data_IF_070205408466
#
_entry.id   IF_070205408466
#
_cell.length_a   1.000
_cell.length_b   1.000
_cell.length_c   1.000
_cell.angle_alpha   90.00
_cell.angle_beta   90.00
_cell.angle_gamma   90.00
#
_symmetry.space_group_name_H-M   'P 1'
#
loop_
_entity.id
_entity.type
_entity.pdbx_description
1 polymer ?
#
# COMPACT_ATOMS: atom_id res chain seq x y z
N UNK A 1 9.25 -14.10 38.25
CA UNK A 1 9.86 -12.37 37.88
C UNK A 1 9.81 -12.41 36.53
N UNK A 2 8.50 -11.54 36.07
CA UNK A 2 8.13 -10.79 35.20
C UNK A 2 9.33 -9.61 34.84
N UNK A 3 10.03 -10.02 34.14
CA UNK A 3 11.26 -8.70 33.76
C UNK A 3 10.38 -7.53 33.14
N UNK A 4 10.02 -6.48 34.35
CA UNK A 4 10.00 -5.11 33.68
C UNK A 4 10.75 -4.82 32.28
N UNK A 5 9.95 -4.66 31.25
CA UNK A 5 10.52 -4.20 30.28
C UNK A 5 10.92 -2.74 30.27
N UNK A 6 12.41 -2.62 30.34
CA UNK A 6 12.76 -0.96 30.31
C UNK A 6 12.25 -0.49 29.15
N UNK A 7 11.86 0.81 29.54
CA UNK A 7 10.84 1.85 28.78
C UNK A 7 11.66 1.96 27.22
N UNK A 8 11.31 1.17 26.23
CA UNK A 8 12.14 1.20 25.25
C UNK A 8 12.23 2.27 24.49
N UNK A 9 13.54 2.90 23.79
CA UNK A 9 13.56 4.12 23.37
C UNK A 9 13.52 3.97 22.31
N UNK A 10 12.14 4.32 21.64
CA UNK A 10 11.50 4.61 20.80
C UNK A 10 11.82 5.08 19.89
N UNK A 11 12.66 6.46 19.65
CA UNK A 11 13.52 6.96 18.65
C UNK A 11 15.09 6.19 18.66
N UNK A 12 15.17 5.29 18.13
CA UNK A 12 16.30 4.40 17.37
C UNK A 12 17.16 4.83 16.36
N UNK A 13 16.88 6.00 15.78
CA UNK A 13 18.10 7.11 14.38
C UNK A 13 17.33 8.45 14.52
N UNK A 14 16.27 8.48 14.92
CA UNK A 14 15.94 10.09 14.51
C UNK A 14 16.17 11.21 15.85
N UNK A 15 16.70 10.43 17.07
CA UNK A 15 17.50 11.27 17.75
C UNK A 15 18.81 11.76 17.75
N UNK A 16 19.65 11.06 16.52
CA UNK A 16 20.65 12.09 15.81
C UNK A 16 20.41 12.97 14.98
N UNK A 17 19.48 13.29 15.04
CA UNK A 17 18.77 14.47 14.03
C UNK A 17 18.39 15.90 15.35
N UNK A 18 17.55 15.56 16.70
CA UNK A 18 16.89 16.37 17.07
C UNK A 18 17.30 16.30 18.58
N UNK A 19 18.08 15.66 19.04
CA UNK A 19 18.72 15.85 20.05
C UNK A 19 19.61 16.46 20.63
N UNK A 20 20.98 16.53 19.53
CA UNK A 20 22.33 17.11 19.45
C UNK A 20 22.23 18.73 19.40
N UNK A 21 22.35 19.53 20.12
CA UNK A 21 22.33 20.99 19.75
C UNK A 21 23.14 21.73 18.50
N UNK A 22 23.95 20.50 18.06
CA UNK A 22 24.92 20.60 16.99
C UNK A 22 24.10 20.37 15.83
N UNK A 23 22.87 19.40 16.04
CA UNK A 23 21.95 19.42 15.07
C UNK A 23 20.43 20.79 15.04
N UNK A 24 20.99 21.73 15.21
CA UNK A 24 19.78 23.04 15.22
C UNK A 24 19.77 23.03 13.83
N UNK A 25 20.73 23.01 12.54
CA UNK A 25 20.03 23.31 11.43
C UNK A 25 19.13 22.11 11.04
N UNK A 26 19.13 21.02 11.06
CA UNK A 26 18.27 19.97 10.91
C UNK A 26 16.55 20.08 11.41
N UNK A 27 16.30 20.32 13.15
CA UNK A 27 15.80 21.21 13.37
C UNK A 27 15.03 21.97 12.91
N UNK A 28 15.90 23.28 12.59
CA UNK A 28 15.28 24.58 11.66
C UNK A 28 14.46 23.54 10.14
N UNK A 29 14.97 23.00 9.80
CA UNK A 29 14.61 22.72 8.71
C UNK A 29 13.19 21.46 9.08
N UNK A 30 12.81 20.47 9.96
CA UNK A 30 12.11 19.79 10.63
C UNK A 30 10.84 20.95 11.15
N UNK A 31 10.97 22.04 11.05
CA UNK A 31 10.61 22.92 12.36
C UNK A 31 9.54 24.25 10.48
N UNK A 32 10.23 24.06 9.59
CA UNK A 32 9.95 25.12 8.89
C UNK A 32 8.76 24.02 8.03
N UNK A 33 8.89 22.77 8.14
CA UNK A 33 8.24 21.70 7.71
C UNK A 33 6.54 21.77 8.16
N UNK A 34 6.52 22.49 9.35
CA UNK A 34 5.84 22.77 10.51
C UNK A 34 5.64 21.74 11.63
N UNK A 35 6.89 21.07 11.83
CA UNK A 35 6.81 20.39 13.04
C UNK A 35 7.33 21.19 14.42
N UNK A 36 6.72 20.54 15.39
CA UNK A 36 6.46 21.55 16.79
C UNK A 36 7.69 20.61 17.68
N UNK A 37 8.34 21.42 18.67
CA UNK A 37 9.05 20.48 19.40
C UNK A 37 8.93 19.84 20.13
N UNK A 38 7.41 19.32 20.34
CA UNK A 38 6.91 18.33 20.53
C UNK A 38 6.96 17.08 19.98
N UNK A 39 6.40 17.72 18.54
CA UNK A 39 6.72 16.58 17.36
C UNK A 39 8.59 15.87 17.59
N UNK A 40 9.30 17.08 17.59
CA UNK A 40 10.61 16.87 17.62
C UNK A 40 10.81 15.35 18.69
N UNK A 41 10.38 15.25 19.57
CA UNK A 41 10.47 13.92 21.01
C UNK A 41 10.11 13.07 20.53
N UNK A 42 9.34 12.40 19.53
CA UNK A 42 8.39 12.00 18.87
C UNK A 42 9.37 10.83 17.67
N UNK A 43 9.28 9.09 17.75
CA UNK A 43 9.56 8.91 16.78
C UNK A 43 8.88 9.06 15.02
N UNK A 44 10.08 9.28 14.21
CA UNK A 44 9.62 9.09 13.02
C UNK A 44 9.64 8.39 12.40
N UNK A 45 8.34 8.18 11.20
CA UNK A 45 7.61 7.37 10.54
C UNK A 45 8.09 7.44 9.48
N UNK A 46 8.69 6.72 8.24
CA UNK A 46 8.55 6.75 7.31
C UNK A 46 7.52 5.73 6.19
N UNK A 47 6.86 6.32 5.73
CA UNK A 47 5.65 6.13 4.68
C UNK A 47 5.94 6.05 3.33
N UNK A 48 6.61 4.85 2.90
CA UNK A 48 6.62 4.65 1.19
C UNK A 48 6.10 4.68 0.63
N UNK A 49 4.96 5.27 -0.07
CA UNK A 49 3.85 5.96 -0.74
C UNK A 49 4.23 5.01 -2.63
N UNK A 50 3.83 4.08 -3.29
CA UNK A 50 3.79 3.96 -4.37
C UNK A 50 2.76 4.24 -5.18
N UNK A 51 1.81 5.24 -5.12
CA UNK A 51 0.64 5.84 -6.08
C UNK A 51 1.42 6.41 -7.08
N UNK A 52 0.65 5.84 -7.95
CA UNK A 52 0.36 6.48 -9.39
C UNK A 52 -0.09 6.36 -10.56
N UNK A 53 -0.33 7.26 -11.22
CA UNK A 53 -0.74 7.31 -12.66
C UNK A 53 -0.87 6.04 -13.62
N UNK A 54 0.54 5.98 -13.72
CA UNK A 54 1.19 5.07 -14.75
C UNK A 54 -0.41 4.01 -14.31
N UNK A 55 -0.40 3.46 -13.32
CA UNK A 55 -1.08 1.76 -13.35
C UNK A 55 -2.44 2.19 -12.46
N UNK A 56 -3.09 1.53 -12.91
CA UNK A 56 -4.59 0.86 -12.06
C UNK A 56 -4.49 0.02 -10.55
N UNK A 57 -3.07 -0.35 -10.60
CA UNK A 57 -3.33 -1.07 -9.46
C UNK A 57 -2.08 -0.22 -8.36
N UNK A 58 -2.16 1.11 -8.85
CA UNK A 58 -1.19 1.84 -8.06
C UNK A 58 -2.10 3.29 -7.36
N UNK A 59 -2.93 3.34 -8.36
CA UNK A 59 -3.92 5.36 -8.19
C UNK A 59 -4.42 5.11 -6.91
N UNK A 60 -4.84 4.25 -6.13
CA UNK A 60 -5.94 4.21 -5.12
C UNK A 60 -4.54 4.52 -3.46
N UNK A 61 -3.40 4.15 -4.05
CA UNK A 61 -2.84 4.14 -2.61
C UNK A 61 -2.63 5.17 -1.49
N UNK A 62 -2.98 5.84 -2.31
CA UNK A 62 -3.30 7.44 -1.05
C UNK A 62 -3.77 7.17 0.12
N UNK A 63 -5.07 6.36 -0.51
CA UNK A 63 -5.78 6.68 0.79
C UNK A 63 -5.78 5.19 1.64
N UNK A 64 -4.59 4.85 1.53
CA UNK A 64 -4.03 3.95 2.42
C UNK A 64 -2.53 4.71 3.14
N UNK A 65 -1.97 5.52 2.38
CA UNK A 65 -1.35 6.27 3.26
C UNK A 65 -1.75 7.19 4.18
N UNK A 66 -2.52 7.98 3.62
CA UNK A 66 -3.30 8.97 4.59
C UNK A 66 -3.75 8.21 6.29
N UNK A 67 -4.56 6.74 6.16
CA UNK A 67 -4.91 6.25 7.29
C UNK A 67 -3.90 5.93 7.82
N UNK A 68 -2.55 5.71 7.02
CA UNK A 68 -1.32 4.96 7.60
C UNK A 68 -0.76 6.07 8.90
N UNK A 69 -0.71 7.50 8.20
CA UNK A 69 -0.46 8.81 8.40
C UNK A 69 -1.51 8.96 9.99
N UNK A 70 -2.79 8.94 9.68
CA UNK A 70 -3.95 8.81 11.04
C UNK A 70 -3.52 7.99 12.06
N UNK A 71 -3.43 6.68 11.81
CA UNK A 71 -2.71 5.54 13.00
C UNK A 71 -1.70 5.93 13.45
N UNK A 72 -0.09 6.50 12.54
CA UNK A 72 0.78 6.98 13.00
C UNK A 72 0.79 8.18 14.31
N UNK A 73 -0.18 8.77 14.26
CA UNK A 73 -0.55 10.39 14.62
C UNK A 73 -1.30 10.05 15.92
N UNK A 74 -2.07 8.86 15.89
CA UNK A 74 -2.57 8.09 16.88
C UNK A 74 -1.79 7.34 18.10
N UNK A 75 -0.74 7.09 17.42
CA UNK A 75 0.36 6.30 18.53
C UNK A 75 1.68 7.14 18.62
N UNK A 76 0.85 8.65 18.72
CA UNK A 76 1.91 9.64 18.90
C UNK A 76 3.64 9.35 18.53
N UNK A 77 3.69 9.02 17.03
CA UNK A 77 4.61 8.64 15.98
C UNK A 77 4.56 10.57 15.36
N UNK A 78 5.52 10.55 14.49
CA UNK A 78 5.31 11.55 13.55
C UNK A 78 5.54 11.05 11.53
N UNK A 79 4.75 11.22 11.47
CA UNK A 79 4.76 10.54 10.10
C UNK A 79 5.55 11.45 8.80
N UNK A 80 5.90 10.50 7.79
CA UNK A 80 6.66 11.27 6.87
C UNK A 80 6.31 10.23 5.84
N UNK A 81 5.99 10.99 4.29
CA UNK A 81 5.41 10.46 3.42
C UNK A 81 5.82 11.01 2.69
N UNK A 82 6.25 9.77 1.13
CA UNK A 82 7.64 10.27 0.42
C UNK A 82 7.23 9.36 -0.78
N UNK A 83 6.99 9.41 -1.91
CA UNK A 83 7.08 8.56 -3.05
C UNK A 83 8.13 7.83 -3.75
N UNK A 84 7.97 6.51 -4.27
CA UNK A 84 8.93 5.78 -5.10
C UNK A 84 8.35 5.33 -6.03
N UNK A 85 9.16 4.98 -7.31
CA UNK A 85 8.58 5.13 -8.69
C UNK A 85 7.74 3.19 -8.99
N UNK A 86 6.90 3.46 -9.93
CA UNK A 86 6.83 2.41 -10.23
C UNK A 86 6.34 1.95 -11.91
N UNK A 87 6.67 0.59 -12.47
CA UNK A 87 6.36 0.18 -13.33
C UNK A 87 4.59 -0.93 -13.71
N UNK A 88 4.19 -0.64 -14.57
CA UNK A 88 2.88 -1.75 -14.71
C UNK A 88 3.42 -2.76 -15.78
N UNK A 89 3.79 -4.12 -15.29
CA UNK A 89 3.79 -5.38 -16.15
C UNK A 89 2.79 -5.73 -17.37
N UNK A 90 1.26 -5.33 -16.81
CA UNK A 90 0.49 -5.56 -17.85
C UNK A 90 0.04 -4.37 -18.45
N UNK A 91 0.65 -2.90 -18.72
CA UNK A 91 0.83 -2.08 -19.87
C UNK A 91 2.47 -2.41 -20.80
N UNK A 92 3.19 -2.73 -19.65
CA UNK A 92 4.59 -2.67 -20.96
C UNK A 92 4.97 -4.24 -21.47
N UNK A 93 4.06 -4.82 -21.21
CA UNK A 93 4.12 -6.19 -21.65
C UNK A 93 3.95 -6.33 -23.46
N UNK A 94 4.87 -6.85 -24.02
CA UNK A 94 5.02 -6.68 -25.62
C UNK A 94 5.71 -6.10 -25.79
N UNK A 95 5.89 -4.85 -25.23
CA UNK A 95 6.98 -3.53 -26.09
C UNK A 95 8.38 -3.60 -25.18
N UNK A 96 9.54 -2.02 -25.69
CA UNK A 96 10.58 -2.61 -25.22
C UNK A 96 10.46 -2.13 -23.46
N UNK A 97 9.48 -1.36 -23.32
CA UNK A 97 9.22 -1.37 -22.22
C UNK A 97 9.41 -2.36 -20.64
N UNK A 98 9.15 -3.18 -21.09
CA UNK A 98 9.49 -4.48 -20.57
C UNK A 98 10.76 -4.79 -19.79
N UNK A 99 11.44 -4.75 -20.61
CA UNK A 99 13.20 -4.41 -19.79
C UNK A 99 13.20 -3.76 -19.00
N UNK A 100 12.38 -2.58 -18.40
CA UNK A 100 12.61 -2.01 -17.08
C UNK A 100 11.60 -2.77 -16.33
N UNK A 101 10.56 -3.60 -16.38
CA UNK A 101 10.00 -4.47 -15.28
C UNK A 101 10.87 -4.92 -14.25
N UNK A 102 11.97 -5.57 -14.36
CA UNK A 102 12.73 -6.18 -13.06
C UNK A 102 13.27 -5.43 -12.20
N UNK A 103 14.14 -4.55 -13.14
CA UNK A 103 15.20 -3.67 -12.37
C UNK A 103 14.12 -2.59 -11.62
N UNK A 104 13.22 -2.13 -12.16
CA UNK A 104 12.24 -1.47 -11.07
C UNK A 104 12.07 -2.05 -9.76
N UNK A 105 12.12 -3.53 -9.54
CA UNK A 105 12.38 -3.94 -7.57
C UNK A 105 13.55 -3.36 -7.26
N UNK A 106 14.66 -3.74 -7.94
CA UNK A 106 16.04 -2.80 -7.26
C UNK A 106 15.55 -1.26 -7.07
N UNK A 107 15.41 -0.54 -8.01
CA UNK A 107 15.18 0.94 -7.85
C UNK A 107 13.99 1.34 -6.48
N UNK A 108 13.06 0.55 -6.64
CA UNK A 108 12.16 1.02 -5.98
C UNK A 108 12.72 0.41 -4.38
N UNK A 109 13.78 -0.73 -4.46
CA UNK A 109 14.54 -0.69 -2.51
C UNK A 109 15.42 0.26 -2.70
N UNK A 110 16.23 0.46 -3.92
CA UNK A 110 17.07 1.29 -3.25
C UNK A 110 16.64 3.15 -3.28
N UNK A 111 15.39 2.92 -3.83
CA UNK A 111 15.07 4.52 -3.20
C UNK A 111 14.16 4.21 -1.98
N UNK A 112 13.84 3.33 -1.44
CA UNK A 112 13.30 3.37 -0.09
C UNK A 112 14.33 3.63 0.97
N UNK A 113 15.20 2.78 0.54
CA UNK A 113 16.80 2.73 1.72
C UNK A 113 16.80 3.85 1.56
N UNK A 114 17.53 4.35 0.53
CA UNK A 114 17.87 5.89 0.56
C UNK A 114 17.52 6.76 1.40
N UNK A 115 16.11 7.41 1.38
CA UNK A 115 15.10 8.10 1.88
C UNK A 115 14.95 7.48 3.63
N UNK A 116 15.04 6.34 3.94
CA UNK A 116 14.37 5.68 5.43
C UNK A 116 16.09 6.09 5.96
N UNK A 117 17.04 5.63 5.64
CA UNK A 117 18.14 6.30 6.10
C UNK A 117 18.70 7.18 6.17
N UNK A 118 18.31 8.20 4.76
CA UNK A 118 19.24 9.22 4.86
C UNK A 118 17.90 10.33 5.86
N UNK A 119 16.90 10.23 5.79
CA UNK A 119 16.26 10.95 7.15
C UNK A 119 15.97 10.68 8.25
N UNK A 120 16.93 9.56 8.49
CA UNK A 120 17.42 8.81 9.82
C UNK A 120 15.77 7.65 10.48
N UNK A 121 15.18 7.35 9.79
CA UNK A 121 13.96 7.04 10.38
C UNK A 121 13.67 5.86 11.21
N UNK A 122 13.21 5.84 12.19
CA UNK A 122 12.79 5.28 13.26
C UNK A 122 12.09 4.04 12.99
N UNK A 123 11.05 3.88 12.16
CA UNK A 123 9.98 3.13 11.35
C UNK A 123 9.57 3.19 9.77
N UNK A 124 9.45 2.01 9.31
CA UNK A 124 9.02 2.18 7.90
C UNK A 124 7.66 1.75 7.92
N UNK A 125 6.57 2.22 7.08
CA UNK A 125 5.48 1.45 6.66
C UNK A 125 5.96 1.17 5.12
N UNK A 126 5.55 0.51 4.16
CA UNK A 126 5.71 0.58 2.62
C UNK A 126 4.40 0.33 2.34
N UNK A 127 3.83 1.00 1.16
CA UNK A 127 2.44 0.68 0.50
C UNK A 127 2.60 0.83 -1.27
N UNK A 128 2.34 -0.77 -1.38
CA UNK A 128 2.77 -1.19 -2.87
C UNK A 128 1.65 -2.03 -3.21
N UNK A 129 1.06 -1.68 -4.50
CA UNK A 129 0.20 -3.13 -4.98
C UNK A 129 0.43 -3.77 -6.16
N UNK A 130 1.37 -3.19 -7.32
CA UNK A 130 2.31 -3.97 -8.44
C UNK A 130 2.89 -4.97 -8.06
N UNK A 131 3.36 -6.00 -9.43
CA UNK A 131 3.73 -7.54 -8.74
C UNK A 131 5.69 -6.92 -8.47
N UNK A 132 6.14 -5.95 -9.39
CA UNK A 132 7.17 -5.72 -8.54
C UNK A 132 7.83 -4.64 -7.36
N UNK A 133 6.61 -4.04 -6.94
CA UNK A 133 6.50 -3.11 -5.80
C UNK A 133 6.75 -4.39 -4.68
N UNK A 134 5.99 -5.02 -4.48
CA UNK A 134 5.99 -6.03 -3.33
C UNK A 134 7.37 -6.48 -2.60
N UNK A 135 8.42 -7.50 -4.00
CA UNK A 135 9.33 -7.63 -3.12
C UNK A 135 10.40 -6.60 -3.32
N UNK A 136 10.34 -5.18 -3.93
CA UNK A 136 11.51 -4.02 -3.43
C UNK A 136 11.20 -3.56 -2.13
N UNK A 137 10.10 -3.14 -1.97
CA UNK A 137 9.62 -3.09 -0.58
C UNK A 137 10.19 -4.25 0.70
N UNK A 138 9.98 -5.32 0.22
CA UNK A 138 10.37 -6.09 1.66
C UNK A 138 12.31 -6.17 1.38
N UNK A 139 12.56 -5.99 0.52
CA UNK A 139 13.86 -5.97 0.34
C UNK A 139 14.55 -4.75 0.95
N UNK A 140 13.96 -3.29 0.66
CA UNK A 140 14.19 -2.20 1.56
C UNK A 140 14.41 -2.58 3.20
N UNK A 141 13.02 -3.08 3.52
CA UNK A 141 12.23 -3.58 4.92
C UNK A 141 13.47 -4.18 5.73
N UNK A 142 14.09 -5.37 4.64
CA UNK A 142 15.00 -6.30 5.63
C UNK A 142 17.10 -5.93 5.37
N UNK A 143 17.16 -4.95 4.52
CA UNK A 143 17.97 -4.18 4.32
C UNK A 143 18.19 -2.87 5.60
N UNK A 144 17.01 -2.24 5.40
CA UNK A 144 17.41 -1.26 6.85
C UNK A 144 17.38 -1.91 8.73
N UNK A 145 16.60 -2.95 8.40
CA UNK A 145 16.14 -3.78 9.55
C UNK A 145 16.11 -2.53 10.62
N UNK A 146 14.52 -2.08 10.05
CA UNK A 146 13.83 -1.12 10.97
C UNK A 146 12.63 -1.67 10.83
N UNK A 147 11.90 -1.32 12.37
CA UNK A 147 10.62 -1.75 12.36
C UNK A 147 9.81 -1.73 11.60
N UNK A 148 9.13 -2.21 10.83
CA UNK A 148 8.44 -2.43 9.51
C UNK A 148 7.06 -3.04 9.21
N UNK A 149 6.64 -2.44 8.49
CA UNK A 149 5.21 -3.00 8.06
C UNK A 149 4.52 -2.54 6.65
N UNK A 150 4.14 -3.57 5.97
CA UNK A 150 3.86 -4.00 4.51
C UNK A 150 2.81 -3.54 3.97
N UNK A 151 1.81 -2.96 3.50
CA UNK A 151 0.53 -2.71 3.62
C UNK A 151 0.50 -3.04 2.19
N UNK A 152 -0.70 -3.97 1.74
CA UNK A 152 -0.75 -4.68 0.38
C UNK A 152 -2.18 -3.42 -0.35
N UNK A 153 -1.99 -3.06 -1.73
CA UNK A 153 -2.84 -2.42 -1.59
C UNK A 153 -3.97 -2.88 -2.42
N UNK A 154 -4.44 -4.40 -2.29
CA UNK A 154 -5.94 -5.00 -2.36
C UNK A 154 -5.35 -5.76 -4.11
N UNK A 155 -5.91 -6.65 -4.69
CA UNK A 155 -6.24 -7.82 -5.54
C UNK A 155 -7.22 -6.67 -6.09
N UNK A 156 -7.42 -6.66 -7.48
CA UNK A 156 -8.43 -6.12 -8.07
C UNK A 156 -9.63 -7.10 -8.14
N UNK A 157 -10.98 -6.57 -8.40
CA UNK A 157 -12.08 -7.79 -8.62
C UNK A 157 -12.28 -7.49 -10.22
N UNK A 158 -13.08 -9.08 -10.46
CA UNK A 158 -12.92 -9.25 -11.99
C UNK A 158 -13.81 -8.14 -12.35
N UNK A 159 -13.54 -7.75 -14.07
CA UNK A 159 -14.37 -6.87 -14.52
C UNK A 159 -15.60 -8.12 -15.34
N UNK A 160 -17.19 -7.33 -15.38
CA UNK A 160 -17.84 -8.51 -16.13
C UNK A 160 -18.05 -8.01 -17.43
N UNK A 161 -17.76 -8.95 -18.71
CA UNK A 161 -18.05 -9.03 -20.09
C UNK A 161 -18.97 -9.83 -20.10
N UNK A 162 -20.25 -9.36 -21.17
CA UNK A 162 -21.41 -10.65 -21.49
C UNK A 162 -21.77 -11.24 -20.33
N UNK A 163 -21.83 -10.69 -19.18
CA UNK A 163 -22.31 -11.62 -18.17
C UNK A 163 -21.35 -13.13 -17.45
N UNK A 164 -20.16 -13.18 -17.79
CA UNK A 164 -18.81 -13.99 -17.45
C UNK A 164 -17.69 -12.62 -16.35
N UNK A 165 -17.36 -13.56 -15.93
CA UNK A 165 -16.21 -12.76 -15.39
C UNK A 165 -14.81 -12.60 -16.06
N UNK A 166 -13.89 -11.38 -15.94
CA UNK A 166 -12.74 -11.30 -17.21
C UNK A 166 -11.85 -10.78 -16.52
N UNK A 167 -10.81 -11.06 -16.15
CA UNK A 167 -9.53 -10.61 -15.95
C UNK A 167 -8.58 -10.16 -16.83
N UNK A 168 -7.20 -9.72 -17.14
CA UNK A 168 -6.22 -9.50 -17.57
C UNK A 168 -5.86 -10.49 -18.35
N UNK A 169 -5.96 -11.57 -17.98
CA UNK A 169 -5.01 -12.70 -18.56
C UNK A 169 -5.79 -13.28 -19.80
N UNK A 170 -7.80 -13.26 -19.96
CA UNK A 170 -8.47 -13.65 -20.87
C UNK A 170 -8.52 -12.37 -21.73
N UNK A 171 -7.99 -11.43 -21.65
CA UNK A 171 -7.83 -10.10 -22.53
C UNK A 171 -6.36 -10.48 -23.43
N UNK A 172 -5.34 -10.66 -22.61
CA UNK A 172 -4.10 -11.52 -23.61
C UNK A 172 -4.62 -12.73 -24.38
N UNK A 173 -5.12 -13.32 -23.55
CA UNK A 173 -5.78 -14.55 -24.59
C UNK A 173 -6.38 -14.63 -25.75
N UNK A 174 -7.65 -13.38 -25.85
CA UNK A 174 -8.17 -13.27 -27.05
C UNK A 174 -7.46 -12.53 -27.90
N UNK A 175 -6.31 -11.95 -27.38
CA UNK A 175 -5.42 -11.29 -28.79
C UNK A 175 -5.15 -12.51 -29.54
N UNK A 176 -4.53 -14.07 -29.37
CA UNK A 176 -3.98 -14.89 -29.40
C UNK A 176 -4.15 -15.21 -30.76
N UNK A 177 -5.86 -15.58 -30.73
CA UNK A 177 -6.48 -15.67 -32.05
C UNK A 177 -6.48 -14.71 -33.62
N UNK A 178 -6.08 -13.72 -33.02
CA UNK A 178 -6.12 -12.45 -34.33
C UNK A 178 -5.16 -12.70 -34.59
N UNK A 179 -3.89 -13.27 -34.57
CA UNK A 179 -2.14 -13.49 -34.90
C UNK A 179 -2.34 -14.50 -35.60
N UNK A 180 -3.12 -15.63 -35.40
CA UNK A 180 -3.20 -16.80 -36.11
C UNK A 180 -3.95 -16.30 -37.59
N UNK A 181 -2.96 -15.55 -38.52
CA UNK A 181 -3.57 -15.73 -39.77
C UNK A 181 -3.88 -16.66 -40.69
N UNK A 182 -4.31 -17.41 -40.17
CA UNK A 182 -4.97 -18.92 -41.02
C UNK A 182 -6.16 -19.35 -40.41
N UNK A 183 -7.08 -18.74 -41.00
CA UNK A 183 -8.80 -19.16 -41.39
C UNK A 183 -9.58 -20.32 -40.29
N UNK A 184 -10.74 -19.22 -39.66
CA UNK A 184 -11.92 -19.96 -39.31
C UNK A 184 -13.12 -19.02 -39.25
N UNK A 185 -14.27 -19.27 -40.04
CA UNK A 185 -15.27 -18.51 -40.15
C UNK A 185 -16.41 -17.85 -38.55
N UNK A 186 -15.85 -18.84 -37.72
CA UNK A 186 -16.65 -18.33 -36.40
C UNK A 186 -15.38 -17.59 -35.42
N UNK A 187 -14.90 -16.56 -35.74
CA UNK A 187 -13.62 -15.71 -34.42
C UNK A 187 -13.89 -14.73 -34.14
N UNK A 188 -13.65 -14.72 -32.70
CA UNK A 188 -13.99 -13.35 -32.35
C UNK A 188 -13.17 -12.22 -33.17
N UNK A 189 -14.08 -11.39 -33.25
CA UNK A 189 -14.28 -9.82 -34.23
C UNK A 189 -13.10 -9.16 -33.59
N UNK A 190 -12.48 -8.31 -34.18
CA UNK A 190 -11.78 -7.00 -33.76
C UNK A 190 -12.53 -6.39 -33.00
N UNK A 191 -13.82 -6.13 -33.28
CA UNK A 191 -14.61 -5.72 -31.64
C UNK A 191 -15.09 -6.50 -30.74
N UNK A 192 -14.84 -7.62 -30.11
CA UNK A 192 -14.33 -8.52 -29.53
C UNK A 192 -14.00 -8.16 -28.81
N UNK A 193 -12.48 -8.08 -28.93
CA UNK A 193 -11.23 -7.53 -28.27
C UNK A 193 -11.19 -6.33 -27.91
N UNK A 194 -11.91 -4.80 -28.32
CA UNK A 194 -11.67 -4.01 -28.32
C UNK A 194 -13.45 -3.90 -27.28
N UNK A 195 -14.16 -5.14 -27.40
CA UNK A 195 -15.05 -5.06 -26.52
C UNK A 195 -14.94 -5.43 -24.85
N UNK A 196 -13.79 -6.19 -24.78
CA UNK A 196 -13.45 -6.70 -23.62
C UNK A 196 -12.18 -5.44 -23.18
N UNK A 197 -11.54 -4.05 -23.75
CA UNK A 197 -10.76 -3.23 -23.21
C UNK A 197 -11.48 -2.10 -23.14
N UNK A 198 -12.50 -1.81 -23.33
CA UNK A 198 -13.45 -0.76 -22.75
C UNK A 198 -13.47 -0.46 -21.55
N UNK A 199 -13.17 0.81 -21.08
CA UNK A 199 -13.72 1.21 -20.09
C UNK A 199 -14.34 1.49 -18.90
N UNK A 200 -15.74 0.72 -19.19
CA UNK A 200 -16.51 -0.12 -18.31
C UNK A 200 -16.12 -1.11 -17.29
N UNK A 201 -15.04 -1.81 -18.31
CA UNK A 201 -14.46 -3.10 -17.67
C UNK A 201 -13.73 -2.87 -16.44
N UNK A 202 -12.75 -2.01 -16.29
CA UNK A 202 -11.78 -1.10 -15.05
C UNK A 202 -12.54 -0.20 -14.34
N UNK A 203 -12.97 0.78 -14.77
CA UNK A 203 -13.94 1.85 -13.94
C UNK A 203 -14.74 1.23 -12.60
N UNK A 204 -15.50 -0.02 -12.97
CA UNK A 204 -16.26 -0.73 -12.08
C UNK A 204 -15.98 -1.33 -10.87
N UNK A 205 -14.90 -1.80 -11.41
CA UNK A 205 -14.52 -3.10 -10.12
C UNK A 205 -13.96 -1.70 -9.61
N UNK A 206 -12.93 -1.33 -9.69
CA UNK A 206 -12.08 0.06 -8.92
C UNK A 206 -13.23 1.01 -7.92
N UNK A 207 -14.20 1.46 -8.73
CA UNK A 207 -15.20 2.20 -7.74
C UNK A 207 -16.35 0.99 -6.92
N UNK A 208 -15.97 -0.20 -7.23
CA UNK A 208 -17.05 -1.43 -6.43
C UNK A 208 -16.14 -1.41 -5.14
N UNK A 209 -14.49 -1.72 -5.49
CA UNK A 209 -14.30 -1.62 -3.93
C UNK A 209 -13.99 -1.00 -2.64
N UNK A 210 -14.24 0.33 -2.97
CA UNK A 210 -14.74 1.05 -2.18
C UNK A 210 -15.65 1.55 -1.93
N UNK A 211 -16.80 0.77 -2.57
CA UNK A 211 -18.16 0.34 -1.77
C UNK A 211 -17.72 -0.80 -0.82
N UNK A 212 -17.56 -2.08 -1.08
CA UNK A 212 -17.52 -3.27 -0.67
C UNK A 212 -16.36 -2.94 0.96
N UNK A 213 -15.93 -1.92 0.79
CA UNK A 213 -14.82 -1.82 1.90
C UNK A 213 -16.19 -0.59 3.52
N UNK A 214 -16.50 0.16 2.13
CA UNK A 214 -17.51 0.72 2.79
C UNK A 214 -18.75 0.42 3.63
N UNK A 215 -19.17 -0.89 2.93
CA UNK A 215 -20.46 -1.67 3.69
C UNK A 215 -20.43 -2.74 4.53
N UNK A 216 -18.65 -2.93 5.02
CA UNK A 216 -18.13 -4.17 5.99
C UNK A 216 -18.57 -3.17 7.21
N UNK A 217 -17.97 -1.59 7.38
CA UNK A 217 -17.66 -0.86 8.09
C UNK A 217 -19.17 -0.31 9.30
N UNK A 218 -20.34 -0.69 8.43
CA UNK A 218 -21.17 -0.16 9.40
C UNK A 218 -22.29 -1.02 8.66
N UNK A 219 -22.80 -2.31 9.50
CA UNK A 219 -23.68 -3.24 9.24
C UNK A 219 -23.78 -4.83 10.15
N UNK A 220 -24.23 -4.69 11.62
CA UNK A 220 -24.51 -5.49 12.04
C UNK A 220 -23.32 -5.46 13.61
N UNK A 221 -23.31 -5.06 14.27
CA UNK A 221 -23.07 -6.11 15.18
C UNK A 221 -24.04 -6.35 16.14
N UNK A 222 -24.34 -7.49 16.60
CA UNK A 222 -25.24 -8.22 16.98
C UNK A 222 -25.53 -7.98 18.54
N UNK A 223 -26.72 -7.20 19.26
CA UNK A 223 -26.67 -6.88 20.70
C UNK A 223 -26.12 -8.18 21.45
N UNK A 224 -24.99 -7.73 21.83
CA UNK A 224 -25.19 -8.60 23.51
C UNK A 224 -26.00 -7.88 24.38
N UNK A 225 -27.49 -8.14 24.95
CA UNK A 225 -28.16 -7.80 25.88
C UNK A 225 -27.67 -8.46 27.05
N UNK A 226 -27.30 -8.13 28.75
CA UNK A 226 -26.55 -8.29 29.55
C UNK A 226 -27.44 -9.62 30.37
N UNK A 227 -26.88 -10.58 30.21
CA UNK A 227 -26.71 -11.78 31.15
C UNK A 227 -26.66 -11.67 32.87
N UNK A 228 -27.70 -10.99 33.20
CA UNK A 228 -27.79 -11.26 34.55
C UNK A 228 -27.55 -12.02 35.53
N UNK A 229 -26.21 -11.93 36.14
CA UNK A 229 -25.80 -13.05 37.74
C UNK A 229 -26.91 -12.54 38.55
N UNK A 230 -27.95 -13.41 38.35
CA UNK A 230 -28.56 -13.61 40.14
C UNK A 230 -28.04 -14.59 41.18
N UNK A 231 -27.93 -14.08 42.35
CA UNK A 231 -27.60 -14.93 43.43
C UNK A 231 -28.92 -16.14 44.17
N UNK A 232 -28.13 -17.12 43.93
CA UNK A 232 -29.08 -17.97 45.00
C UNK A 232 -29.61 -18.28 46.23
N UNK A 233 -30.36 -17.74 46.50
CA UNK A 233 -31.38 -18.29 47.87
C UNK A 233 -31.27 -19.13 48.15
N UNK A 234 -31.03 -19.83 49.40
CA UNK A 234 -31.38 -21.16 50.24
C UNK A 234 -32.69 -21.24 50.57
N UNK A 235 -33.24 -22.81 50.29
CA UNK A 235 -34.45 -23.05 51.80
C UNK A 235 -34.87 -24.50 50.84
N UNK A 236 -34.85 -25.17 52.24
CA UNK A 236 -35.26 -27.18 51.89
C UNK A 236 -34.40 -27.62 51.39
#
# INVERSE_FOLDING_TARGET
MATKSRPAHMKHRSSELTDDPQRAPARAMLMAMGLTQDDLKKPFVAIANLASDVTPCNVHLDKFAQAAKEGIRAADGVPFEFGTITVSDGISMGTEGMKTSLVSREVIADSIELVTFGERMDGLITIAGCDKNMPGCMMAMARLNVPSIFMYGGSIMPGQFKGQDVNIQDVFEAVGPLCQRRYDPGRPNRSRVRGLSRRRFLRRTIHRQHHVHLYRSYGNVPSWGPLLLQPSTPEN
#
